data_IF_040737533293
#
_entry.id   IF_040737533293
#
_cell.length_a   1.000
_cell.length_b   1.000
_cell.length_c   1.000
_cell.angle_alpha   90.00
_cell.angle_beta   90.00
_cell.angle_gamma   90.00
#
_symmetry.space_group_name_H-M   'P 1'
#
loop_
_entity.id
_entity.type
_entity.pdbx_description
1 polymer ?
#
# COMPACT_ATOMS: atom_id res chain seq x y z
N UNK A 1 -14.90 11.11 3.28
CA UNK A 1 -14.03 9.93 2.42
C UNK A 1 -12.60 9.93 2.36
N UNK A 2 -11.77 9.08 2.74
CA UNK A 2 -10.71 8.66 2.15
C UNK A 2 -10.19 7.51 1.11
N UNK A 3 -8.96 7.82 0.55
CA UNK A 3 -8.57 6.15 0.31
C UNK A 3 -7.46 5.85 1.09
N UNK A 4 -7.01 4.54 1.11
CA UNK A 4 -6.23 3.73 1.39
C UNK A 4 -5.17 3.13 1.03
N UNK A 5 -3.83 3.23 0.65
CA UNK A 5 -2.58 2.87 -0.01
C UNK A 5 -2.32 1.61 1.07
N UNK A 6 -1.71 0.68 0.16
CA UNK A 6 -1.02 -0.59 0.86
C UNK A 6 -0.24 -1.29 0.58
N UNK A 7 1.00 -1.36 0.26
CA UNK A 7 2.38 -2.13 0.28
C UNK A 7 2.03 -3.54 0.64
N UNK A 8 1.69 -4.67 0.06
CA UNK A 8 2.20 -6.18 0.24
C UNK A 8 2.79 -7.03 0.63
N UNK A 9 3.80 -6.96 1.87
CA UNK A 9 5.26 -7.75 1.66
C UNK A 9 4.91 -8.67 2.37
N UNK A 10 6.23 -9.99 2.16
CA UNK A 10 5.73 -11.48 2.67
C UNK A 10 6.03 -11.13 4.28
N UNK A 11 6.49 -10.17 5.13
CA UNK A 11 5.90 -10.09 6.36
C UNK A 11 4.99 -8.60 6.83
N UNK A 12 4.94 -7.80 5.98
CA UNK A 12 4.93 -6.73 6.51
C UNK A 12 4.03 -6.25 5.23
N UNK A 13 2.20 -5.26 6.14
CA UNK A 13 1.86 -4.28 4.94
C UNK A 13 2.06 -2.99 5.28
N UNK A 14 2.67 -2.07 4.58
CA UNK A 14 2.85 -0.75 4.61
C UNK A 14 1.65 0.19 4.47
N UNK A 15 0.90 0.88 5.04
CA UNK A 15 -0.78 1.71 5.06
C UNK A 15 -0.38 3.17 5.15
N UNK A 16 -0.72 3.76 4.11
CA UNK A 16 -0.74 4.97 4.21
C UNK A 16 -3.01 5.49 3.71
N UNK A 17 -2.32 6.46 4.12
CA UNK A 17 -3.83 6.87 4.33
C UNK A 17 -4.07 8.51 3.38
N UNK A 18 -4.95 8.58 2.52
CA UNK A 18 -5.18 10.00 2.10
C UNK A 18 -5.87 11.15 3.26
N UNK A 19 -5.80 12.61 2.87
CA UNK A 19 -6.54 13.47 3.35
C UNK A 19 -8.32 13.32 2.74
N UNK A 20 -8.90 14.27 3.20
CA UNK A 20 -10.48 14.19 2.75
C UNK A 20 -10.43 14.90 1.86
N UNK A 21 -9.94 15.30 1.23
CA UNK A 21 -10.13 16.48 -0.08
C UNK A 21 -9.24 15.16 -1.13
N UNK A 22 -8.72 14.13 -0.66
CA UNK A 22 -8.09 13.00 -1.70
C UNK A 22 -7.01 13.84 -2.79
N UNK A 23 -5.63 15.27 -1.95
CA UNK A 23 -4.71 15.59 -2.94
C UNK A 23 -3.51 15.13 -2.16
N UNK A 24 -3.32 14.56 -1.05
CA UNK A 24 -1.94 14.07 -0.29
C UNK A 24 -2.49 12.68 0.35
N UNK A 25 -1.02 12.03 0.38
CA UNK A 25 -0.88 10.63 0.61
C UNK A 25 -0.35 10.67 2.29
N UNK A 26 -0.66 10.25 3.34
CA UNK A 26 0.05 10.19 4.17
C UNK A 26 0.54 8.79 4.87
N UNK A 27 1.85 8.48 5.49
CA UNK A 27 1.81 7.30 6.13
C UNK A 27 1.32 6.82 7.64
N UNK A 28 0.76 5.81 7.52
CA UNK A 28 0.28 5.45 8.64
C UNK A 28 0.85 4.62 9.58
N UNK A 29 1.14 3.45 9.67
CA UNK A 29 1.88 2.40 10.18
C UNK A 29 2.22 0.92 8.97
N UNK A 30 3.06 0.12 9.73
CA UNK A 30 3.40 -0.87 9.12
C UNK A 30 2.78 -1.72 9.72
N UNK A 31 2.41 -2.80 9.40
CA UNK A 31 1.34 -4.09 9.72
C UNK A 31 2.76 -4.87 10.06
N UNK A 32 2.72 -5.29 10.65
CA UNK A 32 3.96 -6.97 10.94
C UNK A 32 2.91 -7.88 11.13
N UNK A 33 3.86 -9.25 10.34
CA UNK A 33 3.14 -10.23 11.09
C UNK A 33 4.41 -11.51 10.92
N UNK A 34 4.17 -12.31 11.80
CA UNK A 34 5.15 -13.92 11.70
C UNK A 34 5.63 -14.44 10.45
N UNK A 35 4.48 -14.71 9.93
CA UNK A 35 4.54 -15.62 8.65
C UNK A 35 3.28 -15.07 7.63
N UNK A 36 3.88 -15.59 6.61
CA UNK A 36 3.52 -14.56 5.20
C UNK A 36 1.83 -15.42 4.67
N UNK A 37 1.71 -16.71 5.47
CA UNK A 37 0.18 -16.97 5.02
C UNK A 37 -0.60 -16.50 6.12
N UNK A 38 -0.33 -15.87 7.18
CA UNK A 38 -0.85 -15.27 8.35
C UNK A 38 -1.66 -14.12 8.03
N UNK A 39 -2.32 -13.98 7.66
CA UNK A 39 -3.20 -12.74 7.71
C UNK A 39 -4.49 -12.45 8.08
N UNK A 40 -4.81 -13.23 9.29
CA UNK A 40 -6.01 -12.66 9.79
C UNK A 40 -6.58 -11.28 10.83
N UNK A 41 -4.91 -11.30 11.65
CA UNK A 41 -4.39 -10.47 12.46
C UNK A 41 -4.03 -8.95 11.53
N UNK A 42 -3.47 -9.16 10.60
CA UNK A 42 -3.18 -8.10 9.49
C UNK A 42 -4.44 -7.64 8.90
N UNK A 43 -5.30 -8.01 8.47
CA UNK A 43 -6.63 -7.74 7.77
C UNK A 43 -8.15 -7.14 8.92
N UNK A 44 -7.96 -7.81 9.86
CA UNK A 44 -8.71 -7.40 11.10
C UNK A 44 -7.64 -5.74 11.27
N UNK A 45 -6.22 -5.35 11.40
CA UNK A 45 -6.00 -4.28 12.22
C UNK A 45 -6.42 -3.44 10.88
N UNK A 46 -6.39 -3.80 9.02
CA UNK A 46 -7.12 -2.73 8.20
C UNK A 46 -7.90 -2.62 8.38
N UNK A 47 -9.14 -3.48 9.01
CA UNK A 47 -10.42 -3.06 8.99
C UNK A 47 -10.58 -2.06 9.94
N UNK A 48 -10.01 -2.16 11.46
CA UNK A 48 -9.77 -1.03 12.23
C UNK A 48 -9.31 0.11 11.67
N UNK A 49 -8.31 0.73 10.90
CA UNK A 49 -7.81 1.44 10.30
C UNK A 49 -8.82 2.34 9.50
N UNK A 50 -9.46 1.36 8.69
CA UNK A 50 -10.77 1.09 7.49
C UNK A 50 -11.86 1.98 8.35
N UNK A 51 -12.19 1.62 9.63
CA UNK A 51 -13.13 2.56 10.19
C UNK A 51 -13.07 3.85 11.03
N UNK A 52 -11.39 4.06 11.41
CA UNK A 52 -10.94 5.19 12.35
C UNK A 52 -10.92 6.18 11.58
N UNK A 53 -10.36 5.93 10.06
CA UNK A 53 -10.63 6.78 9.21
C UNK A 53 -11.39 7.31 7.91
N UNK A 54 -12.27 6.68 8.29
CA UNK A 54 -13.80 6.07 7.43
C UNK A 54 -13.01 6.00 5.46
N UNK A 55 -12.28 5.05 5.29
CA UNK A 55 -11.88 4.76 4.23
C UNK A 55 -12.74 4.39 3.61
N UNK A 56 -12.97 4.46 2.03
CA UNK A 56 -14.00 4.07 1.59
C UNK A 56 -13.47 3.55 0.19
N UNK A 57 -12.33 3.41 0.24
CA UNK A 57 -11.15 3.05 -1.28
C UNK A 57 -10.23 2.53 -0.43
N UNK A 58 -9.49 1.15 -1.65
CA UNK A 58 -8.17 0.79 -1.00
C UNK A 58 -7.49 0.84 -2.39
N UNK A 59 -6.31 1.22 -2.17
CA UNK A 59 -5.18 1.05 -3.60
C UNK A 59 -4.27 -0.09 -3.12
N UNK A 60 -4.24 -0.86 -3.92
CA UNK A 60 -3.04 -2.05 -3.51
C UNK A 60 -1.85 -1.96 -4.31
N UNK A 61 -0.73 -1.64 -3.76
CA UNK A 61 0.51 -1.88 -5.19
C UNK A 61 0.47 -3.35 -5.37
N UNK A 62 0.68 -3.21 -6.94
CA UNK A 62 1.16 -4.38 -7.71
C UNK A 62 2.13 -4.20 -7.94
N UNK A 63 3.32 -5.55 -7.81
CA UNK A 63 4.08 -6.00 -8.18
C UNK A 63 4.20 -6.73 -10.19
N UNK A 64 5.19 -6.16 -11.03
CA UNK A 64 5.20 -6.51 -12.00
C UNK A 64 5.35 -7.54 -12.31
N UNK A 65 4.96 -8.66 -13.06
CA UNK A 65 5.82 -10.12 -13.15
C UNK A 65 6.61 -10.12 -14.27
N UNK A 66 7.97 -10.30 -14.09
CA UNK A 66 9.29 -10.78 -14.81
C UNK A 66 9.55 -11.79 -14.86
N UNK A 67 9.67 -12.45 -13.65
CA UNK A 67 10.12 -14.16 -13.91
C UNK A 67 9.86 -14.40 -12.65
N UNK A 68 10.10 -15.63 -12.18
CA UNK A 68 9.00 -16.75 -11.67
C UNK A 68 9.09 -16.55 -10.03
N UNK A 69 9.79 -15.91 -9.28
CA UNK A 69 9.78 -15.22 -8.19
C UNK A 69 8.56 -13.71 -8.31
N UNK A 70 9.15 -13.32 -8.97
CA UNK A 70 7.96 -12.31 -8.76
C UNK A 70 6.64 -12.62 -9.53
N UNK A 71 6.02 -13.62 -10.46
CA UNK A 71 4.73 -14.15 -10.62
C UNK A 71 4.35 -14.64 -9.23
N UNK A 72 5.21 -15.67 -8.11
CA UNK A 72 4.62 -15.70 -6.85
C UNK A 72 3.87 -14.44 -6.02
N UNK A 73 4.47 -13.81 -5.88
CA UNK A 73 4.30 -12.18 -5.33
C UNK A 73 2.97 -11.47 -6.05
N UNK A 74 3.09 -11.79 -7.69
CA UNK A 74 2.07 -11.03 -8.15
C UNK A 74 0.63 -12.31 -7.48
N UNK A 75 0.79 -13.38 -7.93
CA UNK A 75 -0.22 -14.25 -7.13
C UNK A 75 -0.90 -14.32 -5.80
N UNK A 76 0.15 -13.92 -4.95
CA UNK A 76 0.00 -13.92 -3.66
C UNK A 76 -0.82 -12.27 -3.06
N UNK A 77 -0.43 -11.49 -4.17
CA UNK A 77 -0.99 -9.99 -3.70
C UNK A 77 -2.29 -10.06 -4.45
N UNK A 78 -3.01 -11.14 -5.30
CA UNK A 78 -4.03 -11.24 -5.40
C UNK A 78 -5.13 -11.92 -5.10
N UNK A 79 -4.37 -13.04 -4.17
CA UNK A 79 -4.85 -13.40 -3.47
C UNK A 79 -5.65 -12.17 -2.14
N UNK A 80 -4.30 -11.54 -1.67
CA UNK A 80 -4.82 -10.56 -0.62
C UNK A 80 -5.45 -9.55 -1.36
N UNK A 81 -5.71 -9.12 -2.23
CA UNK A 81 -6.90 -8.11 -2.81
C UNK A 81 -8.16 -8.78 -2.81
N UNK A 82 -8.34 -10.26 -2.92
CA UNK A 82 -9.72 -10.85 -2.72
C UNK A 82 -10.01 -10.96 -1.81
N UNK A 83 -9.34 -11.05 -0.75
CA UNK A 83 -9.42 -11.23 0.56
C UNK A 83 -9.83 -9.97 1.45
N UNK A 84 -9.07 -9.00 1.48
CA UNK A 84 -9.40 -7.35 1.36
C UNK A 84 -11.14 -7.33 0.97
N UNK A 85 -11.59 -7.13 -0.28
CA UNK A 85 -12.41 -6.93 -1.11
C UNK A 85 -13.42 -8.14 -0.43
N UNK A 86 -13.51 -8.76 -0.09
CA UNK A 86 -14.45 -9.72 0.88
C UNK A 86 -14.41 -9.51 1.86
N UNK A 87 -13.69 -9.06 3.24
CA UNK A 87 -14.18 -9.25 4.21
C UNK A 87 -14.33 -7.48 4.75
N UNK A 88 -14.12 -6.32 3.57
CA UNK A 88 -14.29 -4.75 3.48
C UNK A 88 -15.49 -4.48 2.81
N UNK A 89 -15.41 -5.07 1.66
CA UNK A 89 -16.97 -5.13 1.15
C UNK A 89 -16.42 -3.30 0.31
N UNK A 90 -15.14 -3.32 0.57
CA UNK A 90 -14.62 -1.51 -0.43
C UNK A 90 -13.74 -2.63 -1.79
N UNK A 91 -14.24 -1.37 -2.92
CA UNK A 91 -13.16 -1.54 -4.19
C UNK A 91 -11.89 -1.72 -4.03
N UNK A 92 -11.40 -2.33 -3.98
CA UNK A 92 -9.40 -2.52 -4.20
C UNK A 92 -8.98 -2.17 -5.77
N UNK A 93 -8.33 -0.80 -5.81
CA UNK A 93 -7.68 -0.97 -7.01
C UNK A 93 -6.53 -1.13 -6.99
N UNK A 94 -5.78 -1.38 -8.33
CA UNK A 94 -4.06 -2.24 -8.06
C UNK A 94 -3.63 -1.05 -9.17
N UNK A 95 -2.01 -0.45 -8.63
CA UNK A 95 -1.04 0.24 -8.91
C UNK A 95 0.03 -0.62 -9.30
N UNK A 96 0.74 0.01 -10.12
CA UNK A 96 1.77 -0.61 -11.06
C UNK A 96 2.91 0.26 -10.11
N UNK A 97 3.98 -0.70 -8.96
CA UNK A 97 4.49 -0.20 -7.90
C UNK A 97 5.93 -0.31 -8.26
N UNK A 98 6.19 -0.75 -9.39
CA UNK A 98 7.72 -1.27 -10.30
C UNK A 98 9.05 -0.39 -10.14
N UNK A 99 8.14 1.47 -10.00
CA UNK A 99 9.18 2.31 -10.09
C UNK A 99 9.32 2.95 -8.27
N UNK A 100 7.98 2.99 -7.52
CA UNK A 100 7.48 2.98 -6.43
C UNK A 100 8.83 2.88 -5.12
N UNK A 101 9.36 1.23 -5.02
CA UNK A 101 10.30 1.31 -4.57
C UNK A 101 11.97 1.94 -4.74
N UNK A 102 11.73 1.83 -6.12
CA UNK A 102 13.06 2.82 -6.19
C UNK A 102 12.84 4.33 -5.60
N UNK A 103 11.69 4.85 -5.85
CA UNK A 103 11.47 6.00 -5.47
C UNK A 103 11.38 6.73 -3.39
N UNK A 104 11.06 4.95 -3.13
CA UNK A 104 10.96 5.38 -1.96
C UNK A 104 12.50 5.06 -1.27
N UNK A 105 13.20 4.73 -1.72
CA UNK A 105 14.19 4.66 -1.37
C UNK A 105 15.53 6.00 -1.66
N UNK A 106 15.25 6.22 -2.74
CA UNK A 106 15.58 7.76 -3.03
C UNK A 106 15.02 8.87 -1.99
N UNK A 107 13.99 8.69 -1.66
CA UNK A 107 12.95 9.56 -0.54
C UNK A 107 13.62 9.43 0.68
N UNK A 108 14.12 8.19 0.78
CA UNK A 108 14.74 7.96 2.24
C UNK A 108 15.87 8.68 2.33
N UNK A 109 16.96 8.56 1.31
CA UNK A 109 18.45 8.57 0.95
C UNK A 109 18.27 10.55 1.40
N UNK A 110 17.49 11.08 0.57
CA UNK A 110 17.16 12.57 1.26
C UNK A 110 16.82 12.82 2.53
N UNK A 111 16.19 11.97 2.81
CA UNK A 111 15.52 12.54 4.65
C UNK A 111 16.47 12.26 5.14
N UNK A 112 17.77 11.54 4.84
CA UNK A 112 18.46 11.27 6.20
C UNK A 112 18.43 9.83 6.51
N UNK A 113 17.70 8.91 6.03
CA UNK A 113 17.32 8.00 7.16
C UNK A 113 18.62 6.89 6.99
N UNK A 114 19.05 6.23 8.36
CA UNK A 114 20.26 5.40 8.10
C UNK A 114 19.84 4.06 7.55
N UNK A 115 20.61 3.89 6.59
CA UNK A 115 20.77 2.62 5.81
C UNK A 115 20.21 1.33 6.68
N UNK A 116 20.66 0.69 8.11
CA UNK A 116 20.23 -0.30 8.62
C UNK A 116 18.57 0.02 9.02
N UNK A 117 18.24 1.49 8.86
CA UNK A 117 16.60 1.82 9.22
C UNK A 117 15.83 1.80 7.83
N UNK A 118 16.28 1.48 6.76
CA UNK A 118 15.80 1.56 5.50
C UNK A 118 14.49 0.95 5.95
N UNK A 119 14.74 -0.63 5.66
CA UNK A 119 14.17 -1.90 5.47
C UNK A 119 12.99 -1.70 6.22
N UNK A 120 12.47 -0.93 7.60
CA UNK A 120 11.41 -0.63 8.14
C UNK A 120 10.52 0.61 7.43
N UNK A 121 11.32 1.28 6.73
CA UNK A 121 10.31 2.52 6.22
C UNK A 121 9.98 2.14 5.09
N UNK A 122 10.77 1.33 4.22
CA UNK A 122 10.17 1.42 2.74
C UNK A 122 9.10 0.69 2.31
N UNK A 123 8.47 0.00 2.73
CA UNK A 123 7.01 -0.29 2.50
C UNK A 123 6.06 0.84 2.72
N UNK A 124 6.20 1.45 4.31
CA UNK A 124 5.35 2.63 4.29
C UNK A 124 5.66 3.96 3.50
N UNK A 125 7.05 3.76 3.20
CA UNK A 125 7.03 4.95 2.06
C UNK A 125 5.96 4.82 0.93
N UNK A 126 6.45 3.15 0.48
CA UNK A 126 6.17 2.91 -0.79
C UNK A 126 4.38 2.64 -0.87
N UNK A 127 4.18 2.44 0.47
CA UNK A 127 2.63 2.70 0.45
C UNK A 127 1.90 4.35 -0.09
N UNK A 128 2.67 5.18 0.41
CA UNK A 128 2.23 6.78 0.28
C UNK A 128 2.54 7.27 -0.87
N UNK A 129 3.61 6.58 -1.85
CA UNK A 129 4.01 6.74 -3.13
C UNK A 129 2.83 5.93 -3.97
N UNK A 130 2.81 5.13 -3.67
CA UNK A 130 1.65 4.19 -4.36
C UNK A 130 0.14 4.85 -4.38
N UNK A 131 0.01 4.94 -3.44
CA UNK A 131 -1.42 6.11 -3.10
C UNK A 131 -1.50 7.59 -3.70
N UNK A 132 0.03 8.19 -3.55
CA UNK A 132 0.08 9.65 -4.12
C UNK A 132 -0.48 9.55 -5.53
N UNK A 133 0.36 8.34 -6.29
CA UNK A 133 0.14 8.39 -7.56
C UNK A 133 -1.15 8.24 -8.19
N UNK A 134 -1.90 7.02 -7.77
CA UNK A 134 -3.28 7.49 -7.42
C UNK A 134 -3.78 8.59 -8.14
N UNK A 135 -3.81 8.86 -6.24
CA UNK A 135 -4.46 10.33 -6.26
C UNK A 135 -4.07 11.53 -7.24
N UNK A 136 -3.35 11.58 -7.98
CA UNK A 136 -2.46 12.72 -8.93
C UNK A 136 -3.31 12.19 -10.08
N UNK A 137 -3.35 11.12 -10.72
CA UNK A 137 -4.15 10.23 -11.88
C UNK A 137 -5.19 10.84 -11.42
N UNK A 138 -6.19 10.43 -10.61
CA UNK A 138 -7.68 10.89 -9.96
C UNK A 138 -7.92 12.46 -10.15
N UNK A 139 -7.23 13.26 -9.76
CA UNK A 139 -7.14 14.25 -9.98
C UNK A 139 -6.85 14.77 -11.39
N UNK A 140 -6.03 14.47 -12.45
CA UNK A 140 -5.68 14.87 -13.89
C UNK A 140 -7.20 14.35 -14.51
N UNK A 141 -7.31 13.08 -14.22
CA UNK A 141 -9.01 12.32 -14.98
C UNK A 141 -10.03 13.34 -14.74
N UNK A 142 -9.80 13.79 -13.74
CA UNK A 142 -11.53 15.17 -13.32
C UNK A 142 -11.35 16.26 -13.91
N UNK A 143 -9.58 16.47 -14.34
CA UNK A 143 -9.64 17.55 -14.88
C UNK A 143 -9.62 17.68 -16.01
N UNK A 144 -10.24 16.61 -16.77
CA UNK A 144 -10.16 16.15 -18.10
C UNK A 144 -11.76 15.82 -18.79
#
# INVERSE_FOLDING_TARGET
MRIMGLDFGSKTVGVAVSDSLLLTAQGLEIIRRNEENKLRRTLARIEELIEEYEVEEIVLGMPKHKNATEGLRVELTLEFKEKLERRTGLPVHTWDERLTTVAADKAMMEAGVRRENRKDYVDMIAAVLILQGYLDRRTMEKEN
#
